data_IF_693646125117
#
_entry.id   IF_693646125117
#
_cell.length_a   1.000
_cell.length_b   1.000
_cell.length_c   1.000
_cell.angle_alpha   90.00
_cell.angle_beta   90.00
_cell.angle_gamma   90.00
#
_symmetry.space_group_name_H-M   'P 1'
#
loop_
_entity.id
_entity.type
_entity.pdbx_description
1 polymer ?
#
# COMPACT_ATOMS: atom_id res chain seq x y z
N UNK A 1 -15.35 -34.25 7.71
CA UNK A 1 -13.99 -34.10 7.66
C UNK A 1 -13.87 -33.56 6.11
N UNK A 2 -13.86 -32.71 5.48
CA UNK A 2 -13.17 -32.02 4.62
C UNK A 2 -12.15 -32.49 4.39
N UNK A 3 -11.52 -33.40 3.46
CA UNK A 3 -9.87 -33.47 2.35
C UNK A 3 -10.17 -32.18 2.10
N UNK A 4 -9.10 -31.24 3.21
CA UNK A 4 -8.08 -30.05 2.77
C UNK A 4 -6.92 -30.78 2.17
N UNK A 5 -7.06 -31.78 0.58
CA UNK A 5 -6.26 -31.73 0.05
C UNK A 5 -5.41 -30.54 -0.82
N UNK A 6 -4.05 -30.43 -0.89
CA UNK A 6 -3.30 -29.94 -1.45
C UNK A 6 -3.12 -28.26 -1.90
N UNK A 7 -4.55 -27.75 -1.75
CA UNK A 7 -4.46 -25.72 -1.38
C UNK A 7 -3.34 -25.21 -0.26
N UNK A 8 -3.40 -26.56 0.55
CA UNK A 8 -2.19 -25.53 1.28
C UNK A 8 -0.99 -25.14 1.71
N UNK A 9 -0.53 -25.53 0.37
CA UNK A 9 1.37 -25.56 -0.19
C UNK A 9 1.49 -25.06 -1.52
N UNK A 10 0.32 -24.05 -2.01
CA UNK A 10 0.80 -23.56 -3.11
C UNK A 10 1.97 -22.44 -3.23
N UNK A 11 2.76 -22.43 -4.09
CA UNK A 11 4.22 -21.77 -4.27
C UNK A 11 3.86 -20.71 -4.77
N UNK A 12 4.56 -19.57 -4.08
CA UNK A 12 4.66 -18.16 -4.66
C UNK A 12 4.64 -17.92 -6.12
N UNK A 13 3.51 -17.34 -7.29
CA UNK A 13 4.01 -17.38 -8.82
C UNK A 13 3.90 -16.05 -8.41
N UNK A 14 5.06 -15.74 -9.27
CA UNK A 14 5.40 -14.30 -9.30
C UNK A 14 6.11 -13.86 -10.26
N UNK A 15 5.29 -12.85 -11.46
CA UNK A 15 5.39 -12.40 -12.92
C UNK A 15 6.72 -11.97 -13.21
N UNK A 16 7.31 -11.26 -11.67
CA UNK A 16 8.46 -10.14 -11.64
C UNK A 16 9.52 -10.86 -11.02
N UNK A 17 10.61 -11.13 -11.99
CA UNK A 17 11.92 -11.76 -11.78
C UNK A 17 12.12 -11.12 -10.68
N UNK A 18 12.62 -9.55 -10.67
CA UNK A 18 13.59 -9.05 -9.55
C UNK A 18 12.49 -9.11 -8.44
N UNK A 19 11.12 -9.46 -7.60
CA UNK A 19 10.53 -9.57 -6.83
C UNK A 19 10.93 -10.83 -6.57
N UNK A 20 10.34 -12.10 -7.73
CA UNK A 20 10.78 -13.35 -7.08
C UNK A 20 12.08 -13.48 -6.58
N UNK A 21 13.35 -12.72 -6.96
CA UNK A 21 14.48 -13.16 -6.13
C UNK A 21 15.03 -12.58 -4.93
N UNK A 22 13.75 -11.45 -4.43
CA UNK A 22 13.50 -10.83 -2.85
C UNK A 22 12.88 -11.90 -2.49
N UNK A 23 11.77 -12.61 -3.15
CA UNK A 23 11.01 -13.45 -2.17
C UNK A 23 11.73 -14.92 -1.94
N UNK A 24 12.60 -15.25 -2.97
CA UNK A 24 13.85 -16.43 -2.68
C UNK A 24 14.42 -15.96 -1.93
N UNK A 25 15.28 -15.10 -1.77
CA UNK A 25 16.06 -14.52 -0.98
C UNK A 25 15.26 -14.89 0.73
N UNK A 26 14.47 -14.27 0.78
CA UNK A 26 13.72 -14.33 2.02
C UNK A 26 13.47 -15.74 2.33
N UNK A 27 12.78 -16.75 1.84
CA UNK A 27 12.70 -18.44 1.84
C UNK A 27 14.31 -18.98 2.31
N UNK A 28 15.14 -18.52 1.52
CA UNK A 28 16.45 -19.20 1.80
C UNK A 28 16.88 -18.74 3.18
N UNK A 29 16.61 -16.98 3.42
CA UNK A 29 16.95 -16.91 4.54
C UNK A 29 16.23 -17.60 5.97
N UNK A 30 14.93 -17.78 5.64
CA UNK A 30 14.39 -18.46 6.70
C UNK A 30 14.97 -20.22 6.86
N UNK A 31 14.95 -20.65 5.85
CA UNK A 31 15.45 -22.25 5.66
C UNK A 31 17.03 -22.20 6.22
N UNK A 32 18.05 -21.53 6.40
CA UNK A 32 18.86 -21.15 7.40
C UNK A 32 19.23 -20.46 8.38
N UNK A 33 17.65 -20.66 8.79
CA UNK A 33 17.69 -19.99 10.23
C UNK A 33 17.42 -18.47 10.74
N UNK A 34 17.48 -17.80 9.59
CA UNK A 34 17.59 -16.28 10.04
C UNK A 34 16.30 -15.64 9.75
N UNK A 35 15.43 -15.98 10.82
CA UNK A 35 13.96 -15.55 10.53
C UNK A 35 13.37 -14.30 10.72
N UNK A 36 12.23 -14.05 10.29
CA UNK A 36 11.99 -12.70 10.53
C UNK A 36 11.65 -11.83 11.29
N UNK A 37 11.57 -10.87 11.68
CA UNK A 37 11.73 -10.11 13.18
C UNK A 37 10.57 -9.34 13.25
N UNK A 38 9.90 -9.62 14.73
CA UNK A 38 8.59 -8.99 14.75
C UNK A 38 8.79 -7.50 15.08
N UNK A 39 7.70 -6.77 14.37
CA UNK A 39 7.48 -5.54 14.74
C UNK A 39 6.72 -5.15 15.59
N UNK A 40 7.17 -4.27 16.84
CA UNK A 40 6.28 -4.04 18.03
C UNK A 40 4.96 -2.84 17.67
N UNK A 41 5.64 -2.07 16.86
CA UNK A 41 4.86 -0.87 16.46
C UNK A 41 3.70 -1.27 15.77
N UNK A 42 2.34 -0.49 15.76
CA UNK A 42 1.48 -0.46 14.94
C UNK A 42 0.25 -1.69 15.55
N UNK A 43 -0.60 -1.82 14.77
CA UNK A 43 -1.75 -2.70 15.48
C UNK A 43 -2.49 -4.37 15.04
N UNK A 44 -1.34 -4.33 14.05
CA UNK A 44 -1.38 -6.13 13.20
C UNK A 44 0.14 -6.50 13.85
N UNK A 45 -0.17 -8.09 13.37
CA UNK A 45 1.09 -9.02 13.26
C UNK A 45 1.63 -8.43 11.96
N UNK A 46 3.06 -7.82 12.09
CA UNK A 46 3.89 -7.17 11.19
C UNK A 46 5.44 -7.29 11.49
N UNK A 47 6.15 -7.77 10.58
CA UNK A 47 7.57 -8.22 10.77
C UNK A 47 8.52 -8.32 9.32
N UNK A 48 9.44 -7.93 10.09
CA UNK A 48 11.21 -7.43 9.13
C UNK A 48 11.62 -8.69 8.19
N UNK A 49 11.01 -8.81 7.45
CA UNK A 49 11.86 -9.90 6.52
C UNK A 49 13.67 -9.52 6.39
N UNK A 50 14.31 -10.76 6.29
CA UNK A 50 15.74 -10.26 6.05
C UNK A 50 16.26 -11.61 5.03
N UNK A 51 16.94 -10.95 4.24
CA UNK A 51 17.89 -12.27 3.47
C UNK A 51 19.29 -13.17 4.42
N UNK A 52 20.00 -14.22 3.82
CA UNK A 52 20.96 -14.44 4.59
C UNK A 52 22.19 -13.75 5.07
N UNK A 53 22.49 -12.50 4.40
CA UNK A 53 23.11 -11.66 5.03
C UNK A 53 22.38 -10.60 6.20
N UNK A 54 21.28 -11.04 6.74
CA UNK A 54 20.71 -10.17 7.87
C UNK A 54 20.34 -8.96 7.28
N UNK A 55 20.64 -8.60 6.44
CA UNK A 55 19.88 -7.71 5.84
C UNK A 55 18.21 -6.90 5.76
N UNK A 56 17.84 -6.32 6.07
CA UNK A 56 16.17 -5.96 6.22
C UNK A 56 15.50 -5.93 4.51
N UNK A 57 15.22 -6.68 3.96
CA UNK A 57 14.57 -6.61 2.56
C UNK A 57 13.35 -6.87 2.40
N UNK A 58 11.94 -7.03 3.18
CA UNK A 58 10.92 -6.43 3.33
C UNK A 58 10.43 -6.68 4.29
N UNK A 59 9.19 -6.16 4.43
CA UNK A 59 7.85 -6.24 5.60
C UNK A 59 6.75 -6.80 5.02
N UNK A 60 6.57 -8.15 5.60
CA UNK A 60 5.31 -8.98 5.72
C UNK A 60 4.37 -8.75 6.39
N UNK A 61 3.30 -8.83 6.04
CA UNK A 61 2.10 -8.69 7.28
C UNK A 61 1.03 -9.76 7.19
N UNK A 62 1.42 -10.42 7.28
CA UNK A 62 0.42 -11.67 7.56
C UNK A 62 -1.94 -11.71 7.56
N UNK A 63 -1.96 -12.13 6.85
CA UNK A 63 -4.12 -11.91 6.82
C UNK A 63 -4.09 -12.56 8.14
N UNK A 64 -3.56 -12.96 8.72
CA UNK A 64 -4.54 -13.80 9.95
C UNK A 64 -4.06 -13.10 11.21
N UNK A 65 -3.00 -12.48 11.18
CA UNK A 65 -2.32 -11.86 12.55
C UNK A 65 -2.45 -9.77 11.96
N UNK A 66 -3.82 -9.64 11.21
CA UNK A 66 -4.59 -8.48 10.89
C UNK A 66 -4.69 -7.93 12.35
N UNK A 67 -5.24 -6.75 12.31
CA UNK A 67 -6.22 -6.20 13.50
C UNK A 67 -7.18 -7.30 13.94
N UNK A 68 -7.84 -7.42 13.11
CA UNK A 68 -9.00 -8.45 13.58
C UNK A 68 -9.08 -10.00 12.45
N UNK A 69 -8.11 -10.55 12.58
CA UNK A 69 -7.45 -11.66 12.19
C UNK A 69 -7.90 -12.28 13.79
N UNK A 70 -8.32 -13.58 13.36
CA UNK A 70 -8.11 -14.55 14.53
C UNK A 70 -7.03 -15.40 15.28
N UNK A 71 -5.51 -14.68 14.48
CA UNK A 71 -4.67 -14.93 14.92
C UNK A 71 -4.05 -13.67 15.72
N UNK A 72 -4.73 -12.41 15.40
CA UNK A 72 -3.85 -11.53 15.97
C UNK A 72 -3.35 -11.04 17.58
N UNK A 73 -2.01 -11.39 17.40
CA UNK A 73 -1.04 -11.24 18.56
C UNK A 73 -0.80 -10.03 19.77
N UNK A 74 -2.07 -9.46 19.34
CA UNK A 74 -2.10 -8.62 20.34
C UNK A 74 -3.65 -8.27 21.35
N UNK A 75 -3.79 -8.94 22.39
CA UNK A 75 -4.75 -8.88 22.93
C UNK A 75 -5.85 -7.92 23.13
N UNK A 76 -5.52 -6.53 23.07
CA UNK A 76 -6.18 -5.10 23.49
C UNK A 76 -7.18 -5.29 22.73
N UNK A 77 -6.96 -5.44 21.19
CA UNK A 77 -8.31 -5.60 19.87
C UNK A 77 -9.49 -6.70 20.69
N UNK A 78 -8.91 -7.71 20.94
CA UNK A 78 -10.01 -8.96 21.20
C UNK A 78 -11.37 -7.92 22.62
N UNK A 79 -10.19 -7.90 24.19
CA UNK A 79 -11.20 -6.74 24.61
C UNK A 79 -12.18 -5.75 23.94
N UNK A 80 -11.57 -4.81 23.30
CA UNK A 80 -12.38 -3.52 22.04
C UNK A 80 -13.60 -4.74 21.44
N UNK A 81 -12.97 -5.43 20.52
CA UNK A 81 -14.28 -6.50 19.99
C UNK A 81 -14.89 -6.95 20.80
N UNK A 82 -14.63 -7.68 22.11
CA UNK A 82 -16.11 -8.03 23.11
C UNK A 82 -16.44 -7.00 23.88
N UNK A 83 -16.06 -6.35 23.73
CA UNK A 83 -16.33 -5.01 24.71
C UNK A 83 -17.53 -3.37 24.30
N UNK A 84 -17.17 -2.88 23.07
CA UNK A 84 -17.62 -2.36 22.73
C UNK A 84 -17.75 -2.22 20.77
N UNK A 85 -18.81 -3.50 20.61
CA UNK A 85 -18.87 -3.75 18.63
C UNK A 85 -19.50 -2.40 17.89
N UNK A 86 -19.98 -1.39 19.09
CA UNK A 86 -20.38 -0.09 17.85
C UNK A 86 -19.13 0.84 17.90
N UNK A 87 -18.34 1.00 18.93
CA UNK A 87 -17.54 2.02 19.13
C UNK A 87 -16.17 1.84 18.65
N UNK A 88 -15.75 0.56 17.82
CA UNK A 88 -14.59 0.17 17.50
C UNK A 88 -14.70 -0.59 15.96
N UNK A 89 -14.21 -0.06 14.85
CA UNK A 89 -14.16 -0.85 14.00
C UNK A 89 -14.33 0.23 12.72
N UNK A 90 -13.31 0.28 11.41
CA UNK A 90 -13.76 1.14 10.04
C UNK A 90 -14.75 0.39 9.21
N UNK A 91 -15.81 0.10 9.73
CA UNK A 91 -16.96 -0.27 9.31
C UNK A 91 -17.26 -0.03 7.95
N UNK A 92 -16.61 0.85 7.08
CA UNK A 92 -16.88 1.37 5.71
C UNK A 92 -15.30 0.21 5.01
N UNK A 93 -14.65 -0.30 5.49
CA UNK A 93 -13.40 -1.13 5.03
C UNK A 93 -13.86 -2.76 5.14
N UNK A 94 -13.44 -3.35 4.13
CA UNK A 94 -14.01 -4.85 4.25
C UNK A 94 -12.98 -5.66 5.02
N UNK A 95 -13.55 -6.30 6.44
CA UNK A 95 -12.54 -6.53 7.25
C UNK A 95 -11.34 -7.63 6.65
N UNK A 96 -10.49 -8.02 7.29
CA UNK A 96 -9.52 -8.98 7.16
C UNK A 96 -9.05 -8.83 5.32
N UNK A 97 -9.08 -7.93 4.70
CA UNK A 97 -8.30 -7.40 3.34
C UNK A 97 -7.36 -6.82 3.37
N UNK A 98 -6.51 -6.25 4.39
CA UNK A 98 -5.70 -5.26 4.34
C UNK A 98 -4.55 -4.87 3.75
N UNK A 99 -4.34 -6.69 3.39
CA UNK A 99 -2.91 -7.46 2.64
C UNK A 99 -3.20 -6.85 1.75
N UNK A 100 -4.57 -7.19 0.76
CA UNK A 100 -4.95 -6.48 -0.65
C UNK A 100 -5.31 -4.72 -0.92
N UNK A 101 -5.68 -4.58 0.18
CA UNK A 101 -5.58 -2.88 -0.07
C UNK A 101 -3.78 -2.60 0.53
N UNK A 102 -2.84 -3.48 0.91
CA UNK A 102 -1.36 -3.12 0.64
C UNK A 102 -0.73 -3.27 -0.79
N UNK A 103 -1.22 -4.23 -0.96
CA UNK A 103 -1.27 -4.59 -2.78
C UNK A 103 -1.69 -3.82 -3.61
N UNK A 104 -2.76 -3.47 -3.12
CA UNK A 104 -3.79 -2.79 -4.63
C UNK A 104 -3.34 -1.30 -4.83
N UNK A 105 -2.76 -0.79 -3.72
CA UNK A 105 -2.00 0.50 -3.65
C UNK A 105 -0.82 0.27 -4.31
N UNK A 106 0.25 -0.25 -4.60
CA UNK A 106 1.58 -0.75 -5.09
C UNK A 106 0.62 -1.40 -6.18
N UNK A 107 -0.26 -1.74 -6.65
CA UNK A 107 -0.92 -1.74 -8.28
C UNK A 107 -1.20 -0.49 -8.73
N UNK A 108 -1.89 0.40 -7.57
CA UNK A 108 -2.14 1.80 -8.52
C UNK A 108 -1.08 2.50 -8.60
N UNK A 109 -0.40 2.63 -7.79
CA UNK A 109 1.14 3.35 -7.70
C UNK A 109 1.99 3.37 -8.98
N UNK A 110 1.80 2.00 -9.20
CA UNK A 110 2.84 1.19 -10.59
C UNK A 110 1.85 2.10 -11.81
N UNK A 111 0.63 1.69 -11.99
CA UNK A 111 0.24 1.67 -13.17
C UNK A 111 0.11 2.97 -13.31
N UNK A 112 0.08 3.95 -12.60
CA UNK A 112 -0.23 5.34 -12.72
C UNK A 112 1.20 6.07 -12.43
N UNK A 113 2.53 4.88 -12.62
CA UNK A 113 3.52 5.76 -13.10
C UNK A 113 4.46 6.69 -11.83
N UNK A 114 3.84 6.82 -10.54
CA UNK A 114 3.80 7.25 -9.19
C UNK A 114 4.82 6.96 -8.41
N UNK A 115 5.65 5.51 -8.49
CA UNK A 115 6.36 5.17 -8.04
C UNK A 115 6.78 5.68 -6.54
N UNK A 116 6.13 5.31 -5.55
CA UNK A 116 5.94 6.19 -4.51
C UNK A 116 6.01 4.73 -3.31
N UNK A 117 5.21 3.94 -3.74
CA UNK A 117 4.80 2.80 -3.00
C UNK A 117 5.85 1.84 -3.30
N UNK A 118 7.11 1.57 -1.99
CA UNK A 118 7.58 0.37 -2.23
C UNK A 118 7.17 -0.67 -2.66
N UNK A 119 7.71 -1.83 -3.70
CA UNK A 119 6.94 -2.74 -4.43
C UNK A 119 6.73 -3.58 -3.46
N UNK A 120 5.14 -3.98 -3.37
CA UNK A 120 4.23 -4.73 -2.75
C UNK A 120 3.27 -5.76 -3.40
N UNK A 121 3.07 -7.03 -2.93
CA UNK A 121 2.79 -8.04 -3.42
C UNK A 121 1.77 -9.03 -2.79
N UNK A 122 0.79 -9.70 -3.04
CA UNK A 122 0.64 -10.81 -2.18
C UNK A 122 1.70 -12.19 -2.34
N UNK A 123 1.83 -12.83 -1.23
CA UNK A 123 2.72 -13.77 -1.10
C UNK A 123 2.74 -14.66 0.06
N UNK A 124 2.90 -16.09 -0.19
CA UNK A 124 3.20 -16.80 1.23
C UNK A 124 4.40 -17.31 1.71
N UNK A 125 4.05 -17.12 2.96
CA UNK A 125 5.77 -17.66 3.60
C UNK A 125 5.20 -18.50 4.89
N UNK A 126 6.54 -19.02 5.10
CA UNK A 126 6.35 -20.02 6.56
C UNK A 126 7.20 -19.09 7.62
N UNK A 127 7.16 -19.33 8.73
CA UNK A 127 8.33 -19.23 9.59
C UNK A 127 7.92 -19.63 10.91
N UNK A 128 9.01 -19.78 11.80
CA UNK A 128 8.33 -20.72 13.35
C UNK A 128 8.53 -19.06 14.42
N UNK A 129 8.82 -18.04 13.65
CA UNK A 129 8.59 -16.32 14.21
C UNK A 129 6.84 -15.92 14.42
N UNK A 130 6.48 -16.25 13.25
CA UNK A 130 4.52 -15.81 12.94
C UNK A 130 3.92 -16.27 14.10
N UNK A 131 2.64 -15.82 14.21
CA UNK A 131 1.91 -16.56 14.95
C UNK A 131 1.03 -17.45 14.68
N UNK A 132 0.94 -19.41 15.19
CA UNK A 132 0.56 -19.89 14.70
C UNK A 132 0.10 -20.39 15.85
N UNK A 133 -1.65 -21.20 15.37
CA UNK A 133 -2.12 -22.01 16.80
C UNK A 133 -1.43 -23.03 17.12
N UNK A 134 -1.76 -23.51 18.34
CA UNK A 134 -0.88 -24.69 19.32
C UNK A 134 -0.89 -26.24 18.33
N UNK A 135 -2.43 -26.19 17.71
CA UNK A 135 -2.54 -27.42 16.80
C UNK A 135 -1.46 -27.24 15.51
N UNK A 136 -1.74 -26.01 15.15
CA UNK A 136 -0.19 -25.97 13.70
C UNK A 136 0.83 -26.71 14.25
N UNK A 137 1.04 -25.74 15.44
CA UNK A 137 2.82 -26.11 15.57
C UNK A 137 2.84 -27.61 16.05
N UNK A 138 1.95 -28.26 16.73
CA UNK A 138 1.73 -29.88 16.66
C UNK A 138 1.89 -30.51 16.05
N UNK A 139 1.02 -30.08 14.66
CA UNK A 139 1.27 -31.01 13.41
C UNK A 139 2.02 -30.36 12.47
N UNK A 140 2.77 -29.55 12.47
CA UNK A 140 4.25 -29.30 12.37
C UNK A 140 5.00 -30.40 12.69
N UNK A 141 5.36 -30.55 14.00
CA UNK A 141 6.22 -31.43 14.65
C UNK A 141 6.25 -32.59 14.51
N UNK A 142 4.69 -33.34 14.63
CA UNK A 142 4.37 -34.45 14.07
C UNK A 142 4.91 -34.94 12.88
N UNK A 143 4.56 -33.96 11.63
CA UNK A 143 5.47 -34.16 10.38
C UNK A 143 6.31 -34.28 10.30
N UNK A 144 7.35 -33.41 11.03
CA UNK A 144 8.99 -33.33 11.14
C UNK A 144 9.33 -34.81 11.29
N UNK A 145 8.95 -35.36 12.91
CA UNK A 145 9.09 -36.46 12.87
C UNK A 145 8.84 -37.59 11.83
N UNK A 146 7.97 -37.57 11.36
CA UNK A 146 7.45 -38.62 10.55
C UNK A 146 8.28 -38.90 9.19
N UNK A 147 8.92 -37.49 8.47
CA UNK A 147 9.41 -37.79 7.42
C UNK A 147 10.90 -38.03 7.68
N UNK A 148 11.27 -37.37 8.93
CA UNK A 148 12.79 -37.87 9.50
C UNK A 148 12.66 -39.13 9.87
N UNK A 149 11.45 -40.14 10.74
CA UNK A 149 11.83 -41.44 10.68
C UNK A 149 11.77 -42.28 9.82
N UNK A 150 11.17 -41.23 8.67
CA UNK A 150 10.51 -42.75 7.43
C UNK A 150 10.75 -42.30 6.27
N UNK A 151 11.74 -41.97 5.97
CA UNK A 151 12.38 -41.11 4.73
C UNK A 151 12.22 -41.92 3.47
N UNK A 152 12.11 -43.56 3.25
CA UNK A 152 11.97 -44.10 2.28
C UNK A 152 10.54 -44.54 2.10
N UNK A 153 9.56 -44.29 3.10
CA UNK A 153 7.79 -44.58 2.63
C UNK A 153 6.84 -42.96 2.76
N UNK A 154 7.45 -41.95 3.19
CA UNK A 154 6.73 -40.85 3.45
C UNK A 154 7.92 -39.63 3.08
N UNK A 155 8.73 -39.76 2.97
CA UNK A 155 10.13 -38.38 2.57
C UNK A 155 9.93 -37.79 1.71
N UNK A 156 9.17 -38.36 0.36
CA UNK A 156 9.75 -37.61 -0.77
C UNK A 156 8.35 -36.98 -0.70
N UNK A 157 6.85 -37.19 -0.28
CA UNK A 157 5.79 -36.39 -0.82
C UNK A 157 5.49 -35.91 0.28
N UNK A 158 5.84 -35.39 1.69
CA UNK A 158 5.30 -34.79 2.68
C UNK A 158 6.05 -33.56 2.91
N UNK A 159 5.79 -32.46 2.29
CA UNK A 159 6.17 -30.92 2.67
C UNK A 159 6.37 -30.58 4.53
N UNK A 160 7.21 -31.03 4.99
CA UNK A 160 7.56 -30.49 6.38
C UNK A 160 7.36 -29.47 6.96
N UNK A 161 6.92 -29.06 8.11
CA UNK A 161 6.84 -27.84 7.82
C UNK A 161 5.73 -26.74 8.85
N UNK A 162 6.01 -25.62 8.90
CA UNK A 162 4.69 -24.68 9.34
C UNK A 162 3.83 -24.57 8.22
N UNK A 163 2.60 -24.28 8.07
CA UNK A 163 1.86 -23.89 7.20
C UNK A 163 1.80 -22.56 6.38
N UNK A 164 2.36 -21.76 4.96
CA UNK A 164 2.77 -21.00 5.01
C UNK A 164 0.92 -20.28 5.02
N UNK A 165 2.06 -18.67 5.46
CA UNK A 165 0.53 -17.94 5.77
C UNK A 165 0.53 -16.67 4.58
N UNK A 166 -0.85 -16.73 4.21
CA UNK A 166 -0.72 -15.64 3.36
C UNK A 166 -0.81 -14.30 3.56
N UNK A 167 -0.13 -13.02 2.74
CA UNK A 167 -0.01 -11.66 3.15
C UNK A 167 0.69 -10.92 2.86
N UNK A 168 0.55 -9.80 2.80
CA UNK A 168 1.11 -8.55 1.85
C UNK A 168 2.75 -8.41 2.57
N UNK A 169 3.80 -8.83 1.26
CA UNK A 169 5.10 -8.26 1.18
C UNK A 169 5.72 -7.44 0.34
N UNK A 170 6.75 -6.55 1.15
CA UNK A 170 6.20 -5.15 0.72
C UNK A 170 7.73 -4.77 0.77
N UNK A 171 8.88 -4.57 -0.09
CA UNK A 171 10.16 -4.26 -0.55
C UNK A 171 10.12 -3.14 0.61
N UNK A 172 11.86 -3.37 1.53
CA UNK A 172 12.13 -2.10 2.21
C UNK A 172 12.59 -1.90 1.47
N UNK A 173 12.48 0.06 2.11
CA UNK A 173 13.69 0.85 1.84
C UNK A 173 14.65 1.20 2.52
N UNK A 174 15.56 1.81 2.34
CA UNK A 174 16.70 1.92 3.21
C UNK A 174 17.07 3.34 2.92
N UNK A 175 17.26 4.34 4.44
CA UNK A 175 17.66 5.18 4.42
C UNK A 175 16.89 6.19 4.26
N UNK A 176 15.40 5.66 4.68
CA UNK A 176 13.80 6.66 4.59
C UNK A 176 13.73 6.95 6.14
N UNK A 177 13.20 8.46 6.57
CA UNK A 177 13.21 8.41 7.52
C UNK A 177 11.22 8.80 7.91
N UNK A 178 10.06 9.12 9.15
CA UNK A 178 9.37 9.41 9.31
C UNK A 178 8.65 10.54 8.18
N UNK A 179 8.17 11.31 7.82
CA UNK A 179 8.02 12.07 7.46
C UNK A 179 7.73 13.71 8.48
N UNK A 180 6.82 13.30 9.72
CA UNK A 180 7.28 14.28 10.54
C UNK A 180 8.58 14.36 10.86
N UNK A 181 9.29 13.59 11.04
CA UNK A 181 11.09 14.02 11.40
C UNK A 181 11.60 14.99 10.64
N UNK A 182 11.32 14.83 8.93
CA UNK A 182 11.54 15.72 7.98
C UNK A 182 11.09 17.13 8.06
N UNK A 183 9.48 17.20 8.13
CA UNK A 183 8.87 18.46 8.03
C UNK A 183 9.11 19.31 9.35
N UNK A 184 9.29 18.60 10.57
CA UNK A 184 9.78 19.25 11.49
C UNK A 184 11.06 19.99 11.19
N UNK A 185 11.83 19.65 10.74
CA UNK A 185 13.75 20.01 10.14
C UNK A 185 13.16 21.01 9.55
N UNK A 186 12.48 21.00 8.25
CA UNK A 186 11.79 22.12 7.05
C UNK A 186 10.94 23.03 7.46
N UNK A 187 10.56 22.98 8.80
CA UNK A 187 10.37 24.45 9.39
C UNK A 187 11.57 25.50 9.72
N UNK A 188 12.46 25.00 10.61
CA UNK A 188 13.63 25.51 11.04
C UNK A 188 14.97 26.00 9.81
N UNK A 189 14.86 24.94 8.56
CA UNK A 189 15.57 25.50 7.64
C UNK A 189 15.38 23.97 6.22
N UNK A 190 14.52 25.40 5.81
CA UNK A 190 13.94 25.66 4.53
C UNK A 190 14.79 25.11 3.61
N UNK A 191 13.88 23.75 3.13
CA UNK A 191 14.62 23.52 1.38
C UNK A 191 15.22 24.62 0.59
N UNK A 192 16.39 24.37 -0.04
CA UNK A 192 16.39 24.83 -1.24
C UNK A 192 15.28 24.88 -2.33
N UNK A 193 15.31 25.81 -3.05
CA UNK A 193 14.08 26.45 -3.95
C UNK A 193 13.68 25.20 -4.82
N UNK A 194 14.73 24.19 -5.41
CA UNK A 194 14.78 23.27 -5.93
C UNK A 194 14.26 21.92 -5.94
N UNK A 195 14.50 21.73 -4.38
CA UNK A 195 14.77 20.66 -3.43
C UNK A 195 12.99 20.54 -3.20
N UNK A 196 12.45 22.13 -2.75
CA UNK A 196 11.29 22.05 -2.43
C UNK A 196 10.32 21.67 -3.34
N UNK A 197 10.56 22.09 -4.62
CA UNK A 197 10.08 21.87 -5.91
C UNK A 197 9.60 20.60 -6.48
N UNK A 198 10.49 19.63 -6.23
CA UNK A 198 11.03 18.08 -6.01
C UNK A 198 10.53 17.66 -5.07
N UNK A 199 10.59 17.74 -3.65
CA UNK A 199 9.60 17.79 -2.80
C UNK A 199 7.70 17.52 -2.92
N UNK A 200 7.47 19.15 -3.54
CA UNK A 200 6.70 19.11 -3.72
C UNK A 200 5.36 18.43 -4.94
N UNK A 201 6.63 17.67 -5.99
CA UNK A 201 5.93 16.96 -6.64
C UNK A 201 5.84 15.35 -6.46
N UNK A 202 6.81 14.97 -5.12
CA UNK A 202 6.62 13.83 -5.00
C UNK A 202 5.56 13.62 -3.58
N UNK A 203 5.26 15.04 -3.03
CA UNK A 203 4.33 15.38 -2.16
C UNK A 203 2.68 15.20 -2.55
N UNK A 204 3.17 15.61 -4.18
CA UNK A 204 1.29 15.30 -4.63
C UNK A 204 1.33 14.39 -5.40
N UNK A 205 2.21 13.72 -5.95
CA UNK A 205 1.96 11.83 -5.84
C UNK A 205 1.23 11.68 -5.09
N UNK A 206 2.07 11.91 -3.48
CA UNK A 206 1.17 10.91 -2.54
C UNK A 206 -0.29 11.09 -2.19
N UNK A 207 -0.60 12.32 -2.59
CA UNK A 207 -2.07 12.88 -2.72
C UNK A 207 -2.74 12.22 -3.95
N UNK A 208 -2.28 12.27 -5.11
CA UNK A 208 -3.01 11.29 -6.16
C UNK A 208 -3.26 9.88 -5.86
N UNK A 209 -1.95 9.49 -5.37
CA UNK A 209 -2.58 7.86 -4.47
C UNK A 209 -3.62 7.60 -3.76
N UNK A 210 -3.31 8.19 -2.69
CA UNK A 210 -4.18 8.54 -1.03
C UNK A 210 -5.58 9.44 -1.73
N UNK A 211 -5.82 9.41 -2.57
CA UNK A 211 -7.11 10.02 -3.01
C UNK A 211 -7.92 9.55 -3.82
N UNK A 212 -7.23 8.80 -4.40
CA UNK A 212 -7.84 7.75 -5.77
C UNK A 212 -7.80 6.06 -4.69
N UNK A 213 -7.10 5.88 -3.74
CA UNK A 213 -7.44 4.46 -3.08
C UNK A 213 -8.34 4.87 -1.64
N UNK A 214 -8.81 6.40 -1.51
CA UNK A 214 -8.69 7.05 -0.15
C UNK A 214 -8.65 6.06 0.52
N UNK A 215 -7.46 5.99 1.15
CA UNK A 215 -6.75 5.86 2.64
C UNK A 215 -7.29 6.45 3.41
N UNK A 216 -7.41 5.73 4.55
CA UNK A 216 -8.06 6.50 5.56
C UNK A 216 -7.43 6.20 6.82
N UNK A 217 -6.10 6.63 6.94
CA UNK A 217 -5.21 5.80 7.92
C UNK A 217 -3.84 7.05 7.19
N UNK A 218 -3.71 7.70 6.64
CA UNK A 218 -2.28 8.36 6.21
C UNK A 218 -1.94 9.64 7.30
N UNK A 219 -1.14 8.78 8.08
CA UNK A 219 -0.98 10.25 9.39
C UNK A 219 0.67 10.66 8.65
N UNK A 220 0.86 11.49 9.34
CA UNK A 220 2.63 11.97 9.11
C UNK A 220 3.50 10.83 10.01
N UNK A 221 3.03 9.90 10.08
CA UNK A 221 3.74 8.70 10.39
C UNK A 221 4.46 7.50 9.55
N UNK A 222 2.99 7.48 8.78
CA UNK A 222 2.76 6.16 8.06
C UNK A 222 3.10 6.85 6.39
N UNK A 223 4.01 8.08 5.50
CA UNK A 223 4.74 7.72 4.81
C UNK A 223 6.36 8.54 5.27
N UNK A 224 7.20 7.81 4.13
CA UNK A 224 8.61 8.89 4.51
C UNK A 224 9.26 9.22 3.61
N UNK A 225 10.46 10.19 4.52
CA UNK A 225 11.15 10.93 3.66
C UNK A 225 12.95 10.66 3.22
N UNK A 226 13.15 10.26 2.15
CA UNK A 226 14.16 10.01 1.61
C UNK A 226 15.22 11.44 1.49
N UNK A 227 16.36 11.93 2.29
CA UNK A 227 16.76 13.63 2.03
C UNK A 227 18.13 13.53 2.06
N UNK A 228 18.88 12.97 0.77
CA UNK A 228 20.45 13.19 0.48
C UNK A 228 20.86 14.64 0.36
N UNK A 229 20.97 14.83 1.43
CA UNK A 229 22.30 16.81 1.34
C UNK A 229 23.26 16.25 0.27
N UNK A 230 23.51 17.25 -0.39
CA UNK A 230 24.88 16.99 -1.74
C UNK A 230 26.24 16.91 -0.90
N UNK A 231 27.22 16.20 -0.84
CA UNK A 231 28.45 16.26 -0.20
C UNK A 231 28.79 17.62 0.32
N UNK A 232 29.45 17.96 1.17
CA UNK A 232 30.19 19.42 0.84
C UNK A 232 31.68 18.74 0.24
N UNK A 233 31.39 19.46 -0.80
CA UNK A 233 32.73 19.61 -1.80
C UNK A 233 33.32 20.51 -1.21
N UNK A 234 35.00 19.25 -0.10
CA UNK A 234 35.72 20.05 0.27
C UNK A 234 36.16 20.94 -0.96
N UNK A 235 36.51 22.35 -0.94
CA UNK A 235 37.34 22.95 -2.06
C UNK A 235 38.17 22.59 -2.31
N UNK A 236 38.57 21.87 -2.85
CA UNK A 236 39.97 21.71 -3.83
C UNK A 236 39.97 22.40 -5.19
N UNK A 237 40.26 23.30 -5.05
CA UNK A 237 40.29 24.23 -6.52
C UNK A 237 41.23 23.52 -7.41
N UNK A 238 40.65 22.57 -8.23
CA UNK A 238 41.33 22.23 -9.58
C UNK A 238 41.26 23.26 -10.46
N UNK A 239 42.24 23.95 -10.61
CA UNK A 239 42.61 24.91 -11.84
C UNK A 239 42.94 23.98 -12.51
N UNK A 240 42.30 24.88 -14.02
CA UNK A 240 42.16 24.25 -15.37
C UNK A 240 43.78 25.39 -15.86
N UNK A 241 44.54 24.86 -16.94
CA UNK A 241 45.68 25.04 -17.06
C UNK A 241 45.68 27.02 -17.57
N UNK A 242 44.56 26.89 -18.17
CA UNK A 242 43.72 28.06 -18.62
C UNK A 242 43.39 29.51 -17.90
N UNK A 243 43.02 29.37 -16.56
CA UNK A 243 43.35 30.29 -15.41
C UNK A 243 41.73 30.93 -15.35
N UNK A 244 40.95 29.91 -16.32
CA UNK A 244 39.52 30.41 -16.01
C UNK A 244 37.97 29.11 -15.16
N UNK A 245 37.91 29.39 -13.65
CA UNK A 245 37.49 28.57 -12.97
C UNK A 245 35.73 28.34 -13.58
N UNK A 246 36.22 26.58 -14.11
CA UNK A 246 35.33 26.02 -14.14
C UNK A 246 34.29 25.89 -12.69
N UNK A 247 32.92 26.23 -13.06
CA UNK A 247 31.97 26.65 -12.03
C UNK A 247 31.86 24.47 -11.80
N UNK A 248 31.96 24.71 -10.85
CA UNK A 248 31.62 22.88 -10.27
C UNK A 248 29.96 23.09 -9.62
N UNK A 249 29.70 22.53 -11.05
CA UNK A 249 27.96 21.96 -10.66
C UNK A 249 27.81 21.42 -9.14
N UNK A 250 27.54 22.04 -8.10
CA UNK A 250 26.86 21.20 -7.34
C UNK A 250 25.51 20.65 -7.63
N UNK A 251 25.44 19.51 -7.64
CA UNK A 251 24.31 19.11 -8.21
C UNK A 251 23.42 19.07 -6.66
N UNK A 252 21.55 19.89 -7.06
CA UNK A 252 20.97 19.74 -5.68
C UNK A 252 20.94 18.73 -5.48
N UNK A 253 20.55 18.86 -3.77
CA UNK A 253 20.13 17.69 -2.74
C UNK A 253 18.76 17.00 -3.45
N UNK A 254 19.24 15.50 -3.13
CA UNK A 254 18.05 14.66 -3.81
C UNK A 254 16.91 14.37 -2.62
N UNK A 255 15.23 14.60 -2.63
CA UNK A 255 14.25 14.18 -2.28
C UNK A 255 13.46 13.43 -2.46
N UNK A 256 13.11 12.05 -1.81
CA UNK A 256 11.88 10.90 -2.12
C UNK A 256 10.97 10.73 -1.07
N UNK A 257 10.27 10.31 -1.79
CA UNK A 257 8.93 9.90 -0.64
C UNK A 257 8.43 8.44 -0.85
N UNK A 258 8.12 7.61 0.16
CA UNK A 258 7.71 6.38 0.54
C UNK A 258 6.51 6.22 0.94
N UNK A 259 5.39 5.91 0.41
CA UNK A 259 4.41 5.40 0.84
C UNK A 259 3.95 4.11 1.04
N UNK A 260 3.78 3.84 2.76
CA UNK A 260 4.08 3.06 3.20
C UNK A 260 2.94 2.79 4.03
N UNK A 261 2.46 1.56 4.77
CA UNK A 261 1.35 1.21 5.58
C UNK A 261 0.03 1.16 4.83
N UNK A 262 -0.40 1.01 4.07
CA UNK A 262 -1.30 1.04 3.03
C UNK A 262 -2.69 0.47 3.22
N UNK A 263 -2.87 -0.22 4.33
CA UNK A 263 -3.65 -1.72 4.51
C UNK A 263 -5.05 -1.14 4.28
N UNK A 264 -4.97 0.69 4.74
CA UNK A 264 -6.73 0.87 5.47
C UNK A 264 -6.98 1.62 4.04
N UNK A 265 -7.34 1.10 3.09
CA UNK A 265 -7.57 2.44 1.77
C UNK A 265 -8.83 1.11 1.26
N UNK A 266 -8.80 1.68 0.27
CA UNK A 266 -10.37 0.76 -0.38
C UNK A 266 -11.55 0.90 0.07
N UNK A 267 -12.39 1.92 0.93
CA UNK A 267 -13.75 1.89 1.59
C UNK A 267 -14.41 1.04 0.46
N UNK A 268 -15.34 0.53 0.68
CA UNK A 268 -16.82 0.66 -0.20
C UNK A 268 -17.79 1.02 0.04
N UNK A 269 -17.70 2.24 1.05
CA UNK A 269 -18.96 3.18 1.03
C UNK A 269 -17.61 4.74 1.83
N UNK A 270 -18.07 6.06 1.76
CA UNK A 270 -17.80 7.23 2.31
C UNK A 270 -17.63 7.14 3.97
N UNK A 271 -16.86 7.07 4.61
CA UNK A 271 -17.08 7.47 5.95
C UNK A 271 -18.39 8.08 6.64
N UNK A 272 -18.89 7.95 7.45
CA UNK A 272 -20.16 8.52 8.09
C UNK A 272 -19.84 9.80 8.85
N UNK A 273 -20.62 11.00 9.04
CA UNK A 273 -20.19 11.93 9.57
C UNK A 273 -19.29 11.95 10.94
N UNK A 274 -19.71 10.98 11.78
CA UNK A 274 -19.46 11.25 13.19
C UNK A 274 -17.84 10.76 13.31
N UNK A 275 -17.26 9.72 12.29
CA UNK A 275 -15.88 9.62 11.68
C UNK A 275 -15.49 9.58 10.35
N UNK A 276 -14.94 10.80 10.20
CA UNK A 276 -14.22 11.40 8.70
C UNK A 276 -12.97 10.92 8.26
N UNK A 277 -12.27 10.30 9.03
CA UNK A 277 -10.65 9.40 8.40
C UNK A 277 -10.35 10.72 7.39
N UNK A 278 -9.91 12.05 7.82
CA UNK A 278 -8.80 12.76 6.96
C UNK A 278 -7.90 12.59 6.55
N UNK A 279 -7.48 13.10 5.71
CA UNK A 279 -6.08 13.12 5.16
C UNK A 279 -5.59 13.94 5.80
N UNK A 280 -4.23 13.64 6.74
CA UNK A 280 -3.44 14.12 7.62
C UNK A 280 -2.79 15.54 7.05
N UNK A 281 -2.29 14.80 5.87
CA UNK A 281 -1.38 15.92 5.30
C UNK A 281 -2.34 17.06 4.41
N UNK A 282 -3.65 17.26 4.66
CA UNK A 282 -4.52 18.12 4.16
C UNK A 282 -4.30 19.18 5.16
N UNK A 283 -3.42 19.11 6.34
CA UNK A 283 -3.19 20.55 7.08
C UNK A 283 -2.47 20.69 7.01
N UNK A 284 -1.02 20.46 6.08
CA UNK A 284 -0.01 20.37 5.69
C UNK A 284 0.31 22.25 4.90
N UNK A 285 1.22 23.22 4.88
CA UNK A 285 1.47 24.01 4.15
C UNK A 285 1.16 23.98 2.48
N UNK A 286 2.29 22.54 2.28
CA UNK A 286 2.26 21.88 0.88
C UNK A 286 0.81 21.54 0.41
N UNK A 287 0.09 21.49 0.91
CA UNK A 287 -1.42 21.02 0.50
C UNK A 287 -2.22 22.29 0.23
N UNK A 288 -1.82 23.33 0.48
CA UNK A 288 -2.28 24.59 -0.03
C UNK A 288 -1.72 25.33 -1.48
N UNK A 289 -0.59 24.85 -1.60
CA UNK A 289 0.26 24.84 -3.43
C UNK A 289 -0.90 24.37 -3.79
N UNK A 290 -0.98 24.65 -5.39
CA UNK A 290 -1.75 24.27 -6.63
C UNK A 290 -0.97 23.22 -7.03
N UNK A 291 -1.68 22.02 -7.64
CA UNK A 291 -1.31 21.31 -7.97
C UNK A 291 -0.31 21.61 -9.45
N UNK A 292 1.13 21.39 -9.23
CA UNK A 292 1.83 21.65 -10.66
C UNK A 292 1.86 20.62 -11.74
N UNK A 293 2.21 21.37 -12.66
CA UNK A 293 1.77 20.78 -14.44
C UNK A 293 2.73 19.83 -14.09
N UNK A 294 3.94 19.31 -13.75
CA UNK A 294 4.67 18.41 -13.87
C UNK A 294 3.54 17.04 -13.42
N UNK A 295 2.87 17.16 -12.82
CA UNK A 295 2.03 15.81 -12.50
C UNK A 295 0.50 15.81 -13.01
N UNK A 296 -0.04 17.31 -13.11
CA UNK A 296 -1.19 17.46 -14.14
C UNK A 296 -0.83 16.55 -15.66
N UNK A 297 0.40 16.43 -16.15
CA UNK A 297 0.31 16.40 -17.35
C UNK A 297 1.42 14.90 -17.59
N UNK A 298 1.47 13.99 -16.51
CA UNK A 298 1.36 13.05 -15.68
C UNK A 298 0.41 11.83 -15.62
N UNK A 299 -0.69 12.33 -14.71
CA UNK A 299 -1.40 11.42 -13.98
C UNK A 299 -2.97 11.69 -14.80
N UNK A 300 -3.37 13.47 -15.64
CA UNK A 300 -4.84 13.56 -15.78
C UNK A 300 -5.04 13.07 -17.56
N UNK A 301 -3.84 12.79 -18.23
CA UNK A 301 -4.55 12.20 -19.56
C UNK A 301 -4.41 10.57 -19.12
N UNK A 302 -4.15 10.44 -17.94
CA UNK A 302 -4.76 8.48 -17.95
C UNK A 302 -6.18 8.67 -17.19
N UNK A 303 -6.33 9.07 -16.36
CA UNK A 303 -7.27 9.79 -15.46
C UNK A 303 -8.55 10.52 -16.26
N UNK A 304 -8.42 10.72 -17.35
CA UNK A 304 -9.15 11.05 -18.30
C UNK A 304 -9.56 9.96 -19.55
N UNK A 305 -8.68 8.75 -19.53
CA UNK A 305 -9.49 7.60 -20.14
C UNK A 305 -9.67 6.63 -19.80
N UNK A 306 -11.05 6.46 -19.99
CA UNK A 306 -12.15 5.33 -19.39
C UNK A 306 -11.22 3.96 -20.10
N UNK A 307 -10.64 4.00 -20.69
CA UNK A 307 -10.00 2.45 -20.86
C UNK A 307 -8.83 2.15 -19.68
N UNK A 308 -8.14 3.21 -19.77
CA UNK A 308 -7.26 3.24 -17.95
C UNK A 308 -7.94 2.64 -17.34
N UNK A 309 -8.95 4.19 -16.74
CA UNK A 309 -9.80 3.01 -15.89
C UNK A 309 -10.56 1.98 -15.57
N UNK A 310 -10.90 1.70 -16.77
CA UNK A 310 -11.12 0.02 -16.78
C UNK A 310 -10.50 -0.97 -16.73
N UNK A 311 -9.31 -0.93 -17.23
CA UNK A 311 -8.39 -1.66 -17.06
C UNK A 311 -7.86 -1.30 -15.21
N UNK A 312 -7.65 -0.29 -14.54
CA UNK A 312 -7.21 -0.34 -14.04
C UNK A 312 -8.64 -0.80 -12.39
N UNK A 313 -9.46 -0.80 -12.89
CA UNK A 313 -10.30 -1.70 -11.93
C UNK A 313 -10.82 -3.47 -12.61
N UNK A 314 -10.05 -3.62 -13.62
CA UNK A 314 -9.95 -4.89 -14.29
C UNK A 314 -8.85 -5.75 -13.58
N UNK A 315 -7.57 -5.23 -13.49
CA UNK A 315 -6.59 -5.33 -12.37
C UNK A 315 -6.88 -5.27 -11.01
N UNK A 316 -7.66 -4.27 -10.30
CA UNK A 316 -7.69 -4.43 -9.15
C UNK A 316 -8.96 -5.76 -9.17
N UNK A 317 -9.96 -6.03 -9.52
CA UNK A 317 -10.36 -7.09 -9.33
C UNK A 317 -9.76 -8.25 -9.76
N UNK A 318 -8.71 -8.70 -10.32
CA UNK A 318 -7.72 -9.85 -10.77
C UNK A 318 -7.35 -10.12 -9.13
N UNK A 319 -6.50 -8.76 -8.61
CA UNK A 319 -6.28 -9.08 -7.42
C UNK A 319 -6.93 -9.65 -6.15
N UNK A 320 -8.34 -8.87 -6.20
CA UNK A 320 -8.90 -8.79 -4.90
C UNK A 320 -9.59 -10.09 -4.79
N UNK A 321 -9.64 -10.93 -6.37
CA UNK A 321 -10.31 -12.19 -6.73
C UNK A 321 -9.83 -13.44 -5.72
N UNK A 322 -8.45 -13.30 -5.40
CA UNK A 322 -7.69 -13.87 -4.93
C UNK A 322 -8.05 -14.26 -3.41
N UNK A 323 -8.16 -13.34 -2.96
CA UNK A 323 -9.14 -13.09 -1.57
C UNK A 323 -10.39 -14.60 -1.37
N UNK A 324 -9.84 -15.51 -0.28
CA UNK A 324 -11.07 -16.63 -0.31
C UNK A 324 -12.49 -15.84 0.22
N UNK A 325 -12.33 -15.06 0.89
CA UNK A 325 -13.84 -13.79 1.84
C UNK A 325 -14.30 -13.16 0.49
N UNK A 326 -13.62 -12.88 -0.75
CA UNK A 326 -14.50 -12.34 -2.00
C UNK A 326 -15.25 -11.85 -2.08
N UNK A 327 -16.15 -10.47 -2.38
CA UNK A 327 -17.80 -10.48 -2.45
C UNK A 327 -17.25 -9.27 -3.20
N UNK A 328 -18.01 -10.07 -4.96
CA UNK A 328 -18.19 -9.39 -5.89
C UNK A 328 -19.24 -7.98 -5.58
N UNK A 329 -20.22 -8.07 -4.78
CA UNK A 329 -21.02 -6.64 -4.81
C UNK A 329 -20.35 -5.73 -3.90
N UNK A 330 -19.28 -6.05 -2.93
CA UNK A 330 -18.68 -4.91 -1.87
C UNK A 330 -17.33 -4.68 -3.16
N UNK A 331 -17.15 -5.53 -3.83
CA UNK A 331 -16.11 -4.96 -4.71
C UNK A 331 -16.51 -4.26 -5.49
N UNK A 332 -17.67 -4.08 -6.43
CA UNK A 332 -18.16 -2.90 -7.10
C UNK A 332 -18.52 -2.10 -6.65
N UNK A 333 -18.90 -1.92 -5.28
CA UNK A 333 -18.97 -0.56 -4.22
C UNK A 333 -18.08 -0.20 -3.90
N UNK A 334 -16.66 -0.67 -4.01
CA UNK A 334 -15.15 0.21 -3.92
C UNK A 334 -14.42 0.69 -5.06
N UNK A 335 -15.11 -0.22 -6.20
CA UNK A 335 -14.89 0.16 -7.42
C UNK A 335 -15.83 2.05 -7.91
N UNK A 336 -16.53 1.51 -7.45
CA UNK A 336 -17.65 3.01 -7.36
C UNK A 336 -17.01 4.00 -6.84
N UNK A 337 -16.26 4.10 -5.55
CA UNK A 337 -15.74 5.00 -4.91
C UNK A 337 -14.36 5.26 -5.60
N UNK A 338 -13.59 4.63 -6.18
CA UNK A 338 -12.37 4.99 -6.65
C UNK A 338 -13.05 5.57 -8.05
N UNK A 339 -13.57 5.05 -8.57
CA UNK A 339 -13.98 6.12 -9.77
C UNK A 339 -14.80 7.60 -9.55
N UNK A 340 -15.34 7.25 -8.48
CA UNK A 340 -15.93 9.10 -7.79
C UNK A 340 -14.94 9.77 -7.38
N UNK A 341 -13.07 9.15 -6.62
CA UNK A 341 -12.29 9.80 -6.42
C UNK A 341 -11.80 10.51 -8.01
N UNK A 342 -11.47 9.45 -8.46
CA UNK A 342 -11.02 9.71 -10.29
C UNK A 342 -11.79 10.69 -10.72
N UNK A 343 -12.44 10.85 -11.28
CA UNK A 343 -13.83 11.79 -11.62
C UNK A 343 -13.22 13.35 -10.78
N UNK A 344 -13.49 13.29 -9.25
CA UNK A 344 -12.96 14.55 -8.81
C UNK A 344 -11.26 14.93 -8.96
N UNK A 345 -10.66 13.98 -8.73
CA UNK A 345 -8.77 14.55 -8.87
C UNK A 345 -8.93 14.67 -10.17
N UNK A 346 -9.22 14.18 -11.37
CA UNK A 346 -9.45 14.87 -12.46
C UNK A 346 -10.05 16.23 -12.70
N UNK A 347 -10.82 16.61 -12.46
CA UNK A 347 -11.26 17.74 -12.18
C UNK A 347 -10.41 18.90 -11.79
N UNK A 348 -10.07 18.38 -10.54
CA UNK A 348 -9.41 19.61 -9.42
C UNK A 348 -7.79 19.98 -10.16
N UNK A 349 -7.68 18.80 -11.22
CA UNK A 349 -6.14 18.61 -12.07
C UNK A 349 -6.59 19.37 -13.09
N UNK A 350 -7.86 19.70 -13.63
CA UNK A 350 -7.68 20.49 -14.78
C UNK A 350 -8.13 21.99 -14.23
N UNK A 351 -8.70 21.98 -13.10
CA UNK A 351 -8.67 23.37 -12.33
C UNK A 351 -7.86 24.01 -11.87
N UNK A 352 -6.61 23.83 -11.70
CA UNK A 352 -5.28 24.26 -11.61
C UNK A 352 -5.49 24.15 -9.89
N UNK A 353 -6.37 23.09 -8.98
CA UNK A 353 -6.95 23.53 -7.86
C UNK A 353 -5.95 22.89 -6.62
N UNK A 354 -5.31 23.13 -5.85
CA UNK A 354 -4.51 22.20 -4.36
C UNK A 354 -4.97 21.16 -4.00
N UNK A 355 -4.00 19.87 -3.17
CA UNK A 355 -4.62 18.63 -2.54
C UNK A 355 -5.73 19.02 -1.33
N UNK A 356 -5.46 20.48 -0.61
CA UNK A 356 -6.76 21.15 -0.15
C UNK A 356 -7.71 21.23 -0.45
N UNK A 357 -8.02 22.23 -1.66
CA UNK A 357 -9.34 22.26 -2.16
C UNK A 357 -10.31 20.98 -2.93
N UNK A 358 -8.98 19.91 -3.10
CA UNK A 358 -9.46 18.60 -3.73
C UNK A 358 -10.27 17.81 -2.40
N UNK A 359 -9.57 17.54 -1.29
CA UNK A 359 -10.71 17.40 -0.02
C UNK A 359 -11.56 18.08 0.25
N UNK A 360 -11.95 19.18 -0.18
CA UNK A 360 -12.86 20.26 0.15
C UNK A 360 -14.09 19.83 -1.11
N UNK A 361 -14.07 19.19 -1.89
CA UNK A 361 -14.95 18.56 -3.31
C UNK A 361 -16.10 18.02 -2.74
N UNK A 362 -17.00 17.97 -3.25
CA UNK A 362 -18.20 17.51 -2.81
C UNK A 362 -18.20 15.63 -2.88
N UNK A 363 -18.35 15.06 -2.37
CA UNK A 363 -18.19 13.59 -2.28
C UNK A 363 -19.07 12.89 -3.33
N UNK A 364 -18.73 12.29 -4.61
CA UNK A 364 -19.06 11.17 -5.51
C UNK A 364 -18.59 10.00 -5.75
N UNK A 365 -19.69 9.40 -6.04
CA UNK A 365 -19.86 7.75 -6.43
C UNK A 365 -19.85 7.60 -7.98
N UNK A 366 -19.45 6.45 -8.45
CA UNK A 366 -19.90 6.52 -9.93
C UNK A 366 -20.00 5.06 -10.24
N UNK A 367 -21.53 4.56 -10.30
CA UNK A 367 -21.50 3.17 -10.11
C UNK A 367 -21.64 2.96 -11.76
N UNK A 368 -21.78 1.53 -12.76
CA UNK A 368 -21.48 0.81 -13.45
C UNK A 368 -23.37 0.25 -13.63
N UNK A 369 -23.85 0.87 -14.36
CA UNK A 369 -25.36 0.27 -14.74
C UNK A 369 -25.19 -0.93 -15.37
N UNK A 370 -25.72 -2.52 -14.78
CA UNK A 370 -25.95 -3.35 -15.14
C UNK A 370 -26.64 -3.23 -16.32
N UNK A 371 -26.41 -3.65 -17.62
CA UNK A 371 -27.35 -3.72 -18.95
C UNK A 371 -28.36 -4.76 -18.82
N UNK A 372 -29.77 -4.52 -18.19
CA UNK A 372 -31.12 -5.90 -17.97
C UNK A 372 -30.57 -6.32 -19.82
N UNK A 373 -30.19 -7.57 -19.10
CA UNK A 373 -30.06 -8.84 -20.22
C UNK A 373 -31.55 -9.25 -20.79
N UNK A 374 -31.94 -8.74 -21.98
CA UNK A 374 -32.77 -9.23 -22.86
C UNK A 374 -31.99 -8.73 -24.06
N UNK A 375 -31.17 -8.25 -24.42
CA UNK A 375 -30.84 -8.32 -26.32
C UNK A 375 -29.07 -8.81 -26.55
N UNK A 376 -29.52 -10.38 -27.11
CA UNK A 376 -27.58 -10.53 -27.29
C UNK A 376 -27.60 -10.03 -28.82
N UNK A 377 -27.04 -9.03 -29.03
CA UNK A 377 -25.96 -8.39 -30.07
C UNK A 377 -26.07 -7.01 -30.40
N UNK A 378 -24.95 -6.33 -29.69
CA UNK A 378 -24.57 -4.86 -29.36
C UNK A 378 -23.51 -4.60 -28.46
N UNK A 379 -22.49 -3.98 -29.28
CA UNK A 379 -21.38 -3.63 -28.18
C UNK A 379 -22.03 -3.30 -26.68
N UNK A 380 -21.55 -3.78 -25.78
CA UNK A 380 -21.61 -3.07 -24.39
C UNK A 380 -21.01 -1.75 -24.22
N UNK A 381 -21.81 -0.67 -24.30
CA UNK A 381 -21.49 0.40 -24.02
C UNK A 381 -21.87 0.42 -22.25
N UNK A 382 -21.12 0.41 -21.69
CA UNK A 382 -21.07 0.55 -19.97
C UNK A 382 -21.81 1.89 -19.62
N UNK A 383 -23.09 2.06 -19.69
CA UNK A 383 -23.33 3.55 -18.76
C UNK A 383 -23.08 3.37 -17.45
N UNK A 384 -22.81 4.72 -17.06
CA UNK A 384 -22.29 5.21 -15.58
C UNK A 384 -23.46 5.65 -14.99
N UNK A 385 -23.86 5.97 -14.02
CA UNK A 385 -24.48 6.81 -13.26
C UNK A 385 -23.53 7.35 -11.80
N UNK A 386 -23.82 8.85 -11.76
CA UNK A 386 -22.92 9.50 -10.89
C UNK A 386 -24.06 9.53 -9.96
N UNK A 387 -23.43 9.63 -8.43
CA UNK A 387 -24.51 10.26 -7.62
C UNK A 387 -23.53 10.77 -6.48
N UNK A 388 -24.07 12.33 -6.10
CA UNK A 388 -23.49 12.96 -5.53
C UNK A 388 -24.02 12.93 -4.11
N UNK A 389 -23.19 12.49 -2.74
CA UNK A 389 -23.59 13.38 -1.29
C UNK A 389 -23.95 14.95 -1.10
N UNK A 390 -25.00 15.55 -1.55
CA UNK A 390 -25.62 16.43 -1.17
C UNK A 390 -24.80 17.54 0.53
N UNK A 391 -24.19 16.22 0.96
CA UNK A 391 -23.86 17.57 2.32
C UNK A 391 -22.34 17.64 2.45
N UNK A 392 -21.96 19.25 3.62
CA UNK A 392 -20.65 19.84 3.30
C UNK A 392 -19.26 19.65 3.44
N UNK A 393 -18.80 19.14 2.50
CA UNK A 393 -17.22 18.39 2.74
C UNK A 393 -16.74 18.95 4.31
N UNK A 394 -16.19 17.81 5.14
CA UNK A 394 -15.47 18.16 6.35
C UNK A 394 -14.93 19.26 6.31
N UNK A 395 -14.07 20.04 5.06
CA UNK A 395 -13.09 20.91 5.12
C UNK A 395 -13.71 21.88 5.19
N UNK A 396 -15.11 22.22 5.28
CA UNK A 396 -15.68 23.77 4.71
C UNK A 396 -15.52 24.79 5.72
N UNK A 397 -15.12 24.23 6.62
CA UNK A 397 -14.81 25.11 8.17
C UNK A 397 -13.04 25.20 8.30
N UNK A 398 -12.44 25.73 7.18
CA UNK A 398 -11.30 26.48 7.76
C UNK A 398 -10.97 27.92 7.17
#
# INVERSE_FOLDING_TARGET
>A
MESTSDSEYSCNVIDDPEFASVIRAAEQAIDAGILPERIYQGSSGSYFVKNKEGKKIGVFKPKDEEPYGHLNPKWTKWCHKMCCPCCFGRHMLVPNQGYMSEAGASLVDRKLGLNIVPKTKVVRLASDTFNYTAFDRAKARSKKFATERFPDSLGKHVKAGLPPKVGSFQMFVDEFKDAEFHLRRFESEPLPSQTYKDFLLQFQKMVCLDYIIRNTDRGNDNWLIKYEKTPEVETETVKTADGETAWDVVSPPKIYVAAIDNGLAFPYKHPDSWRAYPFYWAWLSHAKEPFLDEIKDMVLPQLSDMNFVTDLTDDLYVLFHEDKGFDRSTFEKQMSLVRGQILNLSQALRDSKSPLQLVQMPVVTVERKKGDGLDRGRSHSDAFTQSFQHRPPFFSWC
#
